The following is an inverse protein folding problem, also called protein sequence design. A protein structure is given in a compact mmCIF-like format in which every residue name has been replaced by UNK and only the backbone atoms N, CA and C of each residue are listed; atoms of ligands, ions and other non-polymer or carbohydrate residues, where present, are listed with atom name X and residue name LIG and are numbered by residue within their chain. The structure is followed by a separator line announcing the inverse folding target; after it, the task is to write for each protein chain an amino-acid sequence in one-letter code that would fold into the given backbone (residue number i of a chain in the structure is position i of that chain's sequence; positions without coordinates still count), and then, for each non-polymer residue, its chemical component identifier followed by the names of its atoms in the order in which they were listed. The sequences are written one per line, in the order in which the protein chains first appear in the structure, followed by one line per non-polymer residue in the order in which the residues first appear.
data_IF_743322709902
#
_entry.id   IF_743322709902
#
_cell.length_a   1.000
_cell.length_b   1.000
_cell.length_c   1.000
_cell.angle_alpha   90.00
_cell.angle_beta   90.00
_cell.angle_gamma   90.00
#
_symmetry.space_group_name_H-M   'P 1'
#
loop_
_entity.id
_entity.type
_entity.pdbx_description
1 polymer ?
#
# COMPACT_ATOMS: atom_id res chain seq x y z
N UNK A 1 8.07 7.23 40.44
CA UNK A 1 8.54 5.83 39.91
C UNK A 1 8.22 4.84 39.99
N UNK A 2 7.13 4.23 39.39
CA UNK A 2 6.23 3.44 40.00
C UNK A 2 6.68 1.70 39.08
N UNK A 3 7.18 0.91 40.12
CA UNK A 3 8.11 -0.80 39.77
C UNK A 3 6.88 -1.24 39.30
N UNK A 4 6.59 -1.08 38.08
CA UNK A 4 5.26 -1.84 37.08
C UNK A 4 5.86 -3.22 37.27
N UNK A 5 5.79 -3.52 37.62
CA UNK A 5 6.21 -5.83 37.92
C UNK A 5 5.18 -6.49 36.42
N UNK A 6 6.30 -6.72 35.31
CA UNK A 6 5.77 -7.37 34.42
C UNK A 6 4.68 -8.89 34.95
N UNK A 7 3.71 -9.14 35.10
CA UNK A 7 3.01 -10.69 35.32
C UNK A 7 2.49 -11.02 33.93
N UNK A 8 3.22 -12.63 33.92
CA UNK A 8 3.08 -13.71 32.54
C UNK A 8 1.71 -14.71 33.34
N UNK A 9 0.76 -14.75 32.64
CA UNK A 9 -0.77 -15.07 32.81
C UNK A 9 -0.50 -16.66 32.19
N UNK A 10 -1.08 -18.22 32.84
CA UNK A 10 -1.91 -18.69 31.85
C UNK A 10 -3.41 -18.86 31.60
N UNK A 11 -3.55 -19.13 30.50
CA UNK A 11 -4.67 -18.23 29.32
C UNK A 11 -5.86 -18.78 30.08
N UNK A 12 -6.39 -17.93 30.32
CA UNK A 12 -7.66 -18.41 30.88
C UNK A 12 -9.50 -17.19 30.32
N UNK A 13 -10.30 -17.77 30.43
CA UNK A 13 -11.20 -17.33 29.83
C UNK A 13 -12.00 -16.21 30.87
N UNK A 14 -12.71 -14.98 31.10
CA UNK A 14 -12.90 -13.84 32.41
C UNK A 14 -13.85 -14.99 33.29
N UNK A 15 -14.13 -15.57 32.99
CA UNK A 15 -15.22 -16.19 33.95
C UNK A 15 -14.82 -17.53 34.63
N UNK A 16 -13.17 -17.88 33.99
CA UNK A 16 -12.67 -19.20 34.45
C UNK A 16 -11.18 -18.36 35.59
N UNK A 17 -10.68 -17.14 35.40
CA UNK A 17 -10.44 -16.28 36.30
C UNK A 17 -10.37 -16.41 37.71
N UNK A 18 -8.99 -16.98 37.89
CA UNK A 18 -8.79 -16.91 39.67
C UNK A 18 -9.61 -16.00 40.51
N UNK A 19 -10.42 -15.97 41.30
CA UNK A 19 -10.60 -14.90 42.19
C UNK A 19 -9.70 -13.85 42.66
N UNK A 20 -9.06 -14.14 43.23
CA UNK A 20 -7.44 -13.20 43.49
C UNK A 20 -7.11 -12.67 42.64
N UNK A 21 -6.59 -13.52 41.21
CA UNK A 21 -6.00 -12.62 40.07
C UNK A 21 -7.63 -11.08 39.63
N UNK A 22 -8.85 -11.58 39.59
CA UNK A 22 -9.88 -10.85 38.39
C UNK A 22 -9.26 -9.13 38.61
N UNK A 23 -9.33 -8.75 40.21
CA UNK A 23 -8.42 -7.34 40.10
C UNK A 23 -7.85 -7.04 39.25
N UNK A 24 -6.59 -7.30 39.44
CA UNK A 24 -5.63 -7.23 38.61
C UNK A 24 -5.37 -7.36 36.75
N UNK A 25 -6.07 -8.51 36.85
CA UNK A 25 -7.05 -8.81 35.00
C UNK A 25 -7.98 -6.93 34.57
N UNK A 26 -8.85 -6.73 35.67
CA UNK A 26 -9.41 -5.58 35.06
C UNK A 26 -8.45 -3.92 35.32
N UNK A 27 -7.52 -3.83 36.06
CA UNK A 27 -6.79 -2.91 36.72
C UNK A 27 -6.01 -2.79 35.03
N UNK A 28 -5.04 -4.38 35.22
CA UNK A 28 -4.38 -3.85 33.65
C UNK A 28 -5.44 -3.79 32.07
N UNK A 29 -6.70 -4.05 32.11
CA UNK A 29 -7.41 -3.70 30.84
C UNK A 29 -7.53 -2.21 31.11
N UNK A 30 -7.96 -1.69 32.69
CA UNK A 30 -8.11 -0.38 32.08
C UNK A 30 -6.80 0.27 31.60
N UNK A 31 -5.49 -0.33 32.46
CA UNK A 31 -4.18 0.63 31.77
C UNK A 31 -3.92 0.75 30.29
N UNK A 32 -4.51 -0.15 29.90
CA UNK A 32 -4.00 -0.75 28.20
C UNK A 32 -5.10 0.46 27.69
N UNK A 33 -6.72 0.96 27.66
CA UNK A 33 -7.13 1.55 27.19
C UNK A 33 -6.78 2.80 27.50
N UNK A 34 -5.95 3.04 28.63
CA UNK A 34 -5.73 4.75 29.64
C UNK A 34 -7.01 5.50 29.59
N UNK A 35 -7.02 6.99 29.22
CA UNK A 35 -7.51 8.16 29.57
C UNK A 35 -8.32 8.18 28.78
N UNK A 36 -7.66 8.49 27.08
CA UNK A 36 -8.41 9.01 26.17
C UNK A 36 -8.00 10.41 25.74
N UNK A 37 -7.04 10.64 26.38
CA UNK A 37 -6.64 11.90 26.45
C UNK A 37 -5.02 12.07 26.71
N UNK A 38 -4.36 13.53 26.31
CA UNK A 38 -3.23 13.62 26.05
C UNK A 38 -1.84 13.26 25.07
N UNK A 39 -0.87 13.46 24.95
CA UNK A 39 0.08 12.91 24.10
C UNK A 39 0.83 11.22 24.58
N UNK A 40 0.58 10.58 23.38
CA UNK A 40 1.09 9.36 23.91
C UNK A 40 2.77 9.20 23.62
N UNK A 41 3.62 8.36 24.32
CA UNK A 41 5.01 8.64 24.60
C UNK A 41 5.12 6.97 24.34
N UNK A 42 6.73 6.89 23.78
CA UNK A 42 7.28 5.89 23.50
C UNK A 42 7.17 4.29 24.61
N UNK A 43 6.93 4.89 25.81
CA UNK A 43 6.97 3.69 26.56
C UNK A 43 5.77 3.69 27.37
N UNK A 44 4.90 3.80 26.65
CA UNK A 44 3.31 4.06 26.94
C UNK A 44 2.45 2.68 26.05
N UNK A 45 1.63 2.08 27.09
CA UNK A 45 1.30 0.87 25.85
C UNK A 45 -0.71 0.72 26.08
N UNK A 46 -1.03 2.06 26.11
CA UNK A 46 -2.38 2.54 25.58
C UNK A 46 -2.89 2.00 24.28
N UNK A 47 -3.73 1.59 23.81
CA UNK A 47 -4.54 1.29 22.71
C UNK A 47 -5.74 1.92 22.82
N UNK A 48 -6.42 3.09 21.93
CA UNK A 48 -7.46 3.67 21.66
C UNK A 48 -7.42 4.23 20.16
N UNK A 49 -8.78 4.61 19.54
CA UNK A 49 -8.55 4.76 18.53
C UNK A 49 -8.98 6.25 18.17
N UNK A 50 -8.45 6.58 17.02
CA UNK A 50 -8.80 8.14 16.06
C UNK A 50 -9.09 7.90 14.46
N UNK A 51 -9.00 8.91 13.91
CA UNK A 51 -9.23 8.65 12.82
C UNK A 51 -8.69 9.37 12.22
N UNK A 52 -8.34 8.92 10.56
CA UNK A 52 -7.14 9.50 9.80
C UNK A 52 -7.03 10.96 9.43
N UNK A 53 -7.04 11.92 10.53
CA UNK A 53 -6.56 13.16 10.24
C UNK A 53 -5.11 13.46 10.58
N UNK A 54 -3.89 12.88 10.39
CA UNK A 54 -2.85 12.81 10.35
C UNK A 54 -1.76 13.42 9.12
N UNK A 55 -3.34 12.37 8.01
CA UNK A 55 -2.20 12.70 6.67
C UNK A 55 -2.00 14.21 5.82
N UNK A 56 -2.71 15.38 6.46
CA UNK A 56 -2.89 15.88 5.59
C UNK A 56 -1.72 17.22 6.27
N UNK A 57 -1.33 18.63 6.22
CA UNK A 57 0.06 18.82 6.67
C UNK A 57 -0.72 20.72 6.07
N UNK A 58 -2.06 20.81 6.73
CA UNK A 58 -2.09 22.15 6.26
C UNK A 58 -1.48 23.45 6.89
N UNK A 59 -0.73 23.30 7.04
CA UNK A 59 0.44 24.31 7.74
C UNK A 59 1.25 24.58 6.96
N UNK A 60 1.75 23.68 5.93
CA UNK A 60 2.47 24.03 5.05
C UNK A 60 1.44 24.31 3.26
N UNK A 61 0.20 24.74 3.92
CA UNK A 61 -0.53 25.33 2.49
C UNK A 61 -1.38 24.10 1.75
N UNK A 62 -2.61 25.19 1.20
CA UNK A 62 -3.34 24.54 0.52
C UNK A 62 -3.63 22.89 -0.14
N UNK A 63 -2.32 23.25 -1.23
CA UNK A 63 -2.34 21.86 -1.97
C UNK A 63 -2.11 20.73 -0.32
N UNK A 64 -1.78 20.82 0.58
CA UNK A 64 -1.47 20.03 1.60
C UNK A 64 -2.77 19.37 2.52
N UNK A 65 -3.75 19.83 2.12
CA UNK A 65 -4.77 20.20 3.14
C UNK A 65 -5.96 18.42 2.80
N UNK A 66 -5.72 17.49 3.27
CA UNK A 66 -6.52 15.98 2.93
C UNK A 66 -7.91 16.26 4.04
N UNK A 67 -8.88 15.65 3.69
CA UNK A 67 -10.48 15.49 4.31
C UNK A 67 -9.67 14.24 4.86
N UNK A 68 -10.65 14.52 6.51
CA UNK A 68 -10.56 13.51 7.48
C UNK A 68 -11.14 12.34 7.31
N UNK A 69 -10.44 11.56 7.53
CA UNK A 69 -11.33 10.15 7.00
C UNK A 69 -11.89 9.07 8.05
N UNK A 70 -13.07 8.90 8.54
CA UNK A 70 -13.80 8.16 8.94
C UNK A 70 -14.71 8.87 10.10
N UNK A 71 -15.87 8.92 10.43
CA UNK A 71 -16.68 9.61 11.48
C UNK A 71 -17.55 10.47 10.41
N UNK A 72 -17.48 10.45 9.55
CA UNK A 72 -18.60 10.99 8.51
C UNK A 72 -18.66 9.96 7.58
N UNK A 73 -20.35 10.08 6.95
CA UNK A 73 -21.06 9.34 5.90
C UNK A 73 -20.39 9.41 4.99
N UNK A 74 -19.92 10.57 4.27
CA UNK A 74 -19.04 10.88 3.09
C UNK A 74 -17.84 9.97 3.00
N UNK A 75 -17.44 9.97 4.02
CA UNK A 75 -15.63 9.46 4.40
C UNK A 75 -15.29 8.15 4.62
N UNK A 76 -16.47 7.13 4.79
CA UNK A 76 -16.15 6.00 5.98
C UNK A 76 -14.50 5.33 5.86
N UNK A 77 -13.94 5.04 7.04
CA UNK A 77 -12.88 4.47 7.04
C UNK A 77 -12.79 3.48 8.20
N UNK A 78 -12.45 2.60 8.20
CA UNK A 78 -11.59 2.00 9.42
C UNK A 78 -11.08 3.17 10.66
N UNK A 79 -10.61 2.98 11.77
CA UNK A 79 -10.28 3.96 12.71
C UNK A 79 -8.98 2.84 13.04
N UNK A 80 -8.25 4.19 13.18
CA UNK A 80 -6.36 3.94 13.81
C UNK A 80 -6.37 4.25 15.07
N UNK A 81 -5.14 3.53 15.29
CA UNK A 81 -4.58 3.88 16.57
C UNK A 81 -4.45 5.22 17.00
N UNK A 82 -4.95 5.83 18.17
CA UNK A 82 -4.75 6.85 18.59
C UNK A 82 -3.10 7.26 19.14
N UNK A 83 -2.40 8.48 18.62
CA UNK A 83 -1.43 9.16 19.04
C UNK A 83 -1.29 10.30 19.53
N UNK A 84 -2.81 10.65 19.73
CA UNK A 84 -2.31 12.70 20.90
C UNK A 84 -1.51 13.05 20.69
N UNK A 85 -0.97 13.34 19.11
CA UNK A 85 -0.34 15.01 18.94
C UNK A 85 -0.82 15.91 18.99
N UNK A 86 -0.88 16.82 19.38
CA UNK A 86 -1.40 18.49 19.19
C UNK A 86 -1.94 18.37 17.47
N UNK A 87 -2.99 19.56 17.79
CA UNK A 87 -3.85 19.68 16.23
C UNK A 87 -2.90 20.64 15.83
N UNK A 88 -2.73 21.02 14.31
CA UNK A 88 -2.30 21.71 13.58
C UNK A 88 -2.50 23.29 13.59
N UNK A 89 -1.60 24.34 13.04
CA UNK A 89 -2.09 25.69 13.36
C UNK A 89 -3.63 26.05 12.50
N UNK A 90 -3.61 25.62 11.66
CA UNK A 90 -4.27 26.45 10.76
C UNK A 90 -5.66 25.37 10.22
N UNK A 91 -5.82 24.02 11.08
CA UNK A 91 -6.65 23.09 11.07
C UNK A 91 -6.96 22.34 12.29
N UNK A 92 -7.70 22.68 13.05
CA UNK A 92 -7.82 22.09 14.72
C UNK A 92 -8.25 20.90 14.47
N UNK A 93 -9.21 20.16 13.46
CA UNK A 93 -9.54 18.85 13.14
C UNK A 93 -8.35 18.12 12.35
N UNK A 94 -7.50 18.67 12.70
CA UNK A 94 -6.05 17.96 11.86
C UNK A 94 -5.52 17.71 12.63
N UNK A 95 -4.81 16.46 13.05
CA UNK A 95 -3.61 16.70 13.66
C UNK A 95 -1.70 16.14 13.14
N UNK A 96 -1.34 17.31 14.17
CA UNK A 96 0.36 17.20 13.77
C UNK A 96 1.09 16.27 13.22
N UNK A 97 1.32 16.07 11.79
CA UNK A 97 1.93 15.21 11.11
C UNK A 97 3.67 15.28 11.71
N UNK A 98 4.71 14.15 11.71
CA UNK A 98 6.05 13.78 11.59
C UNK A 98 6.42 14.36 9.96
N UNK A 99 7.32 14.53 10.10
CA UNK A 99 8.17 14.71 8.81
C UNK A 99 8.33 13.22 8.15
N UNK A 100 7.95 13.18 7.00
CA UNK A 100 8.07 11.82 5.86
C UNK A 100 8.89 10.64 6.15
N UNK A 101 10.22 11.33 6.69
CA UNK A 101 11.45 10.76 7.20
C UNK A 101 11.22 9.89 8.69
N UNK A 102 10.82 10.48 9.58
CA UNK A 102 10.79 10.56 11.05
C UNK A 102 9.62 9.55 10.93
N UNK A 103 9.60 8.53 11.27
CA UNK A 103 8.79 7.31 10.71
C UNK A 103 8.66 6.94 12.57
N UNK A 104 8.94 7.68 13.52
CA UNK A 104 8.64 7.74 14.61
C UNK A 104 6.95 8.05 15.30
N UNK A 105 6.02 7.75 14.86
CA UNK A 105 4.49 7.75 14.79
C UNK A 105 4.45 6.54 16.23
N UNK A 106 3.70 7.29 17.09
CA UNK A 106 3.77 6.69 18.37
C UNK A 106 2.64 5.11 17.83
N UNK A 107 3.07 4.14 19.19
CA UNK A 107 2.48 2.78 18.78
C UNK A 107 2.54 2.03 20.10
N UNK A 108 1.56 1.35 20.59
CA UNK A 108 1.71 0.84 22.07
C UNK A 108 3.37 0.27 22.48
N UNK A 109 4.22 0.46 22.92
CA UNK A 109 5.28 -0.02 23.27
C UNK A 109 5.78 -1.54 22.78
N UNK A 110 5.07 -2.52 23.02
CA UNK A 110 4.94 -4.03 23.18
C UNK A 110 4.43 -4.13 21.55
N UNK A 111 4.03 -3.57 20.50
CA UNK A 111 3.60 -3.61 18.82
C UNK A 111 4.43 -3.16 18.40
N UNK A 112 5.96 -2.21 19.04
CA UNK A 112 6.96 -1.61 18.46
C UNK A 112 7.85 -2.29 17.45
N UNK A 113 7.71 -2.57 16.52
CA UNK A 113 8.91 -4.09 15.62
C UNK A 113 10.49 -3.24 16.45
N UNK A 114 10.63 -4.63 16.81
CA UNK A 114 12.15 -4.22 17.25
C UNK A 114 13.34 -4.05 16.44
N UNK A 115 13.95 -3.58 17.24
CA UNK A 115 14.95 -2.48 16.13
C UNK A 115 15.86 -3.03 14.99
N UNK A 116 15.81 -4.73 14.77
CA UNK A 116 16.20 -5.14 13.53
C UNK A 116 14.97 -5.30 12.54
N UNK A 117 14.22 -5.63 12.88
CA UNK A 117 13.26 -5.14 11.76
C UNK A 117 12.67 -4.01 11.38
N UNK A 118 12.99 -3.04 11.88
CA UNK A 118 12.61 -1.95 12.13
C UNK A 118 13.88 -1.15 11.51
N UNK A 119 14.98 -1.62 10.94
CA UNK A 119 16.19 -1.07 10.42
C UNK A 119 15.88 -1.85 9.20
N UNK A 120 15.45 -3.22 8.63
CA UNK A 120 15.43 -3.70 7.47
C UNK A 120 14.14 -3.06 6.91
N UNK A 121 13.09 -2.94 7.90
CA UNK A 121 11.78 -2.39 7.00
C UNK A 121 12.19 -0.70 6.48
N UNK A 122 12.62 -0.07 7.13
CA UNK A 122 13.15 1.51 7.04
C UNK A 122 14.44 1.41 6.06
N UNK A 123 15.52 0.15 5.66
CA UNK A 123 15.97 0.25 4.91
C UNK A 123 15.69 0.06 3.54
N UNK A 124 14.37 -0.52 3.01
CA UNK A 124 13.36 -1.00 2.31
C UNK A 124 12.25 -0.14 2.12
N UNK A 125 12.11 0.87 3.24
CA UNK A 125 11.66 2.08 2.87
C UNK A 125 12.30 3.43 2.43
N UNK A 126 13.40 3.51 2.69
CA UNK A 126 14.58 4.53 2.11
C UNK A 126 14.67 4.12 0.75
N UNK A 127 15.15 2.83 0.66
CA UNK A 127 15.15 2.22 -1.24
C UNK A 127 14.15 2.96 -2.09
N UNK A 128 12.67 2.73 -1.29
CA UNK A 128 11.54 2.72 -2.35
C UNK A 128 10.80 3.89 -2.43
N UNK A 129 11.82 5.21 -1.88
CA UNK A 129 10.87 6.73 -1.60
C UNK A 129 11.62 7.52 -2.91
N UNK A 130 10.40 7.92 -3.52
CA UNK A 130 10.61 8.52 -5.19
C UNK A 130 11.13 9.93 -5.11
N UNK A 131 11.63 10.48 -3.87
CA UNK A 131 12.48 11.99 -4.29
C UNK A 131 13.59 11.96 -4.37
N UNK A 132 13.55 10.44 -3.61
CA UNK A 132 15.45 9.99 -4.05
C UNK A 132 15.74 9.80 -5.51
N UNK A 133 14.96 9.17 -5.98
CA UNK A 133 14.91 8.09 -7.46
C UNK A 133 14.84 9.16 -8.60
N UNK A 134 13.84 10.50 -7.90
CA UNK A 134 13.47 11.86 -8.97
C UNK A 134 14.98 12.38 -9.63
N UNK A 135 15.80 12.48 -8.52
CA UNK A 135 17.20 12.95 -8.74
C UNK A 135 18.54 12.52 -9.47
N UNK A 136 18.24 10.87 -8.84
CA UNK A 136 19.11 9.51 -9.68
C UNK A 136 18.93 9.13 -10.84
N UNK A 137 17.64 9.11 -11.36
CA UNK A 137 17.60 9.06 -12.94
C UNK A 137 17.99 10.04 -14.18
N UNK A 138 17.67 11.12 -13.32
CA UNK A 138 19.05 12.09 -14.69
C UNK A 138 20.18 11.76 -15.10
N UNK A 139 20.97 10.83 -14.24
CA UNK A 139 22.59 10.62 -14.81
C UNK A 139 22.41 9.07 -15.41
N UNK A 140 21.27 7.94 -15.35
CA UNK A 140 21.13 7.24 -16.60
C UNK A 140 20.17 7.31 -17.38
N UNK A 141 19.69 8.27 -17.48
CA UNK A 141 19.55 8.63 -19.21
C UNK A 141 19.80 8.98 -20.34
N UNK A 142 20.20 8.75 -21.34
CA UNK A 142 20.76 9.69 -22.32
C UNK A 142 20.82 10.36 -23.09
N UNK A 143 19.37 10.92 -23.11
CA UNK A 143 18.23 11.96 -24.25
C UNK A 143 17.21 12.35 -23.36
N UNK A 144 16.36 12.02 -22.53
CA UNK A 144 15.51 12.64 -21.53
C UNK A 144 15.43 12.19 -19.82
N UNK A 145 16.48 13.43 -19.63
CA UNK A 145 16.73 13.11 -17.84
C UNK A 145 15.48 12.75 -16.57
N UNK A 146 14.80 13.05 -17.32
CA UNK A 146 13.44 12.58 -16.23
C UNK A 146 12.33 11.39 -16.85
N UNK A 147 12.83 10.70 -17.93
CA UNK A 147 11.63 10.09 -18.60
C UNK A 147 12.31 8.41 -19.11
N UNK A 148 11.83 7.50 -19.56
CA UNK A 148 12.22 6.71 -20.00
C UNK A 148 12.22 6.58 -21.70
N UNK A 149 13.26 6.54 -22.13
CA UNK A 149 13.32 6.62 -23.34
C UNK A 149 12.75 5.28 -24.42
N UNK A 150 13.14 3.73 -23.98
CA UNK A 150 12.82 2.72 -24.07
C UNK A 150 12.57 2.22 -22.96
N UNK A 151 12.12 0.51 -22.88
CA UNK A 151 11.73 -0.48 -22.15
C UNK A 151 13.25 -0.82 -22.17
N UNK A 152 14.02 -1.12 -22.76
CA UNK A 152 15.31 -0.99 -22.20
C UNK A 152 16.28 -0.20 -21.33
N UNK A 153 15.50 0.99 -21.12
CA UNK A 153 16.27 2.08 -19.90
C UNK A 153 15.64 1.23 -19.07
N UNK A 154 14.67 0.78 -18.74
CA UNK A 154 13.73 0.04 -17.39
C UNK A 154 14.40 -0.86 -17.15
N UNK A 155 14.89 -1.90 -18.52
CA UNK A 155 15.45 -3.00 -17.97
C UNK A 155 17.09 -2.96 -17.19
N UNK A 156 17.46 -1.65 -17.77
CA UNK A 156 19.30 -1.33 -17.29
C UNK A 156 19.06 -1.34 -15.49
N UNK A 157 17.66 -1.19 -15.23
CA UNK A 157 17.38 -0.73 -13.62
C UNK A 157 18.01 -1.80 -12.59
N UNK A 158 17.41 -3.14 -13.89
CA UNK A 158 17.76 -4.49 -12.97
C UNK A 158 19.04 -4.81 -13.11
N UNK A 159 20.31 -4.47 -13.96
CA UNK A 159 21.14 -4.86 -14.75
C UNK A 159 22.43 -4.41 -13.72
N UNK A 160 23.64 -3.80 -14.19
CA UNK A 160 24.74 -3.40 -13.85
C UNK A 160 24.95 -1.58 -13.97
N UNK A 161 24.93 -0.96 -13.19
CA UNK A 161 24.60 0.43 -13.50
C UNK A 161 26.03 1.05 -14.12
N UNK A 162 26.20 1.31 -15.23
CA UNK A 162 27.22 2.07 -15.35
C UNK A 162 27.90 3.36 -14.28
N UNK A 163 29.41 2.73 -13.91
CA UNK A 163 30.34 3.20 -13.56
C UNK A 163 30.86 4.44 -12.84
N UNK A 164 30.40 5.03 -14.35
CA UNK A 164 30.55 6.53 -14.08
C UNK A 164 29.18 7.35 -13.50
N UNK A 165 27.84 6.67 -13.65
CA UNK A 165 26.61 7.28 -12.77
C UNK A 165 26.74 7.24 -11.15
N UNK A 166 27.16 5.40 -10.59
CA UNK A 166 27.45 5.60 -9.56
C UNK A 166 28.57 6.20 -8.61
N UNK A 167 29.19 6.93 -9.28
CA UNK A 167 30.21 7.82 -9.03
C UNK A 167 29.39 9.47 -8.61
N UNK A 168 29.09 9.74 -9.58
CA UNK A 168 28.37 11.12 -9.66
C UNK A 168 26.87 10.92 -8.65
N UNK A 169 26.62 10.12 -8.89
CA UNK A 169 25.28 9.79 -7.75
C UNK A 169 25.55 9.90 -6.21
N UNK A 170 26.93 9.47 -5.72
CA UNK A 170 27.52 8.99 -4.29
C UNK A 170 27.65 10.34 -3.91
N UNK A 171 28.24 11.13 -4.77
CA UNK A 171 28.40 12.78 -4.55
C UNK A 171 27.13 13.60 -3.99
N UNK A 172 26.02 13.15 -5.18
CA UNK A 172 24.65 14.38 -4.65
C UNK A 172 23.76 13.97 -3.52
N UNK A 173 23.69 12.62 -3.13
CA UNK A 173 22.80 12.34 -2.39
C UNK A 173 22.99 12.47 -0.95
N UNK A 174 22.71 13.44 -0.43
CA UNK A 174 22.54 13.67 1.64
C UNK A 174 22.38 12.63 1.76
N UNK A 175 22.89 11.85 2.12
CA UNK A 175 22.54 10.22 3.06
C UNK A 175 23.18 9.86 4.46
N UNK A 176 22.79 10.95 5.37
CA UNK A 176 23.13 10.35 7.18
C UNK A 176 22.38 8.98 6.86
N UNK A 177 21.17 9.00 6.57
CA UNK A 177 20.20 7.98 6.68
C UNK A 177 20.55 6.47 6.17
N UNK A 178 20.63 6.70 4.79
CA UNK A 178 20.44 5.72 3.84
C UNK A 178 22.18 5.40 3.95
N UNK A 179 23.08 5.93 4.89
CA UNK A 179 24.64 5.54 4.91
C UNK A 179 24.65 4.51 6.19
N UNK A 180 23.78 4.92 7.09
CA UNK A 180 23.79 4.26 8.11
C UNK A 180 23.00 2.80 7.33
N UNK A 181 21.90 2.16 6.34
CA UNK A 181 21.62 1.86 6.29
C UNK A 181 22.41 0.93 4.74
N UNK A 182 23.63 1.42 4.24
CA UNK A 182 24.71 0.66 3.56
C UNK A 182 25.55 -0.08 3.95
N UNK A 183 25.67 0.33 5.30
CA UNK A 183 26.98 -0.02 5.94
C UNK A 183 27.38 -1.56 6.08
N UNK A 184 25.96 -2.32 6.15
CA UNK A 184 26.07 -3.67 6.66
C UNK A 184 26.47 -4.60 5.33
N UNK A 185 26.08 -4.50 4.48
CA UNK A 185 26.28 -5.40 2.85
C UNK A 185 27.11 -4.28 1.73
N UNK A 186 28.06 -5.44 1.71
CA UNK A 186 29.53 -5.16 0.50
C UNK A 186 28.75 -5.14 -1.06
N UNK A 187 27.14 -5.13 -0.88
CA UNK A 187 26.77 -5.24 -2.26
C UNK A 187 26.74 -4.11 -2.83
N UNK A 188 26.99 -3.63 -4.33
CA UNK A 188 26.55 -2.64 -5.41
C UNK A 188 25.28 -1.84 -4.81
N UNK A 189 25.32 -0.45 -4.84
CA UNK A 189 24.68 0.29 -3.91
C UNK A 189 23.10 0.46 -4.89
N UNK A 190 23.07 -0.28 -6.13
CA UNK A 190 22.11 0.21 -7.38
C UNK A 190 21.58 -1.29 -8.19
N UNK A 191 21.62 -2.31 -7.71
CA UNK A 191 21.11 -3.38 -8.47
C UNK A 191 19.97 -4.04 -7.44
N UNK A 192 18.89 -3.54 -8.16
CA UNK A 192 17.62 -3.98 -8.04
C UNK A 192 17.10 -5.51 -7.81
N UNK A 193 16.70 -6.34 -7.15
CA UNK A 193 16.34 -7.79 -7.75
C UNK A 193 15.86 -7.94 -8.95
N UNK A 194 16.20 -8.54 -10.24
CA UNK A 194 15.06 -8.70 -10.93
C UNK A 194 14.02 -9.15 -10.41
N UNK A 195 12.82 -8.78 -10.87
CA UNK A 195 11.25 -9.23 -10.90
C UNK A 195 11.38 -10.56 -10.97
N UNK A 196 10.82 -11.49 -10.79
CA UNK A 196 10.18 -13.10 -10.44
C UNK A 196 9.99 -12.78 -12.35
N UNK A 197 8.84 -12.25 -12.85
CA UNK A 197 8.17 -12.04 -14.09
C UNK A 197 8.84 -11.66 -15.34
N UNK A 198 10.13 -11.49 -14.89
CA UNK A 198 11.16 -11.52 -15.89
C UNK A 198 12.41 -12.33 -15.71
N UNK A 199 12.43 -12.79 -15.24
CA UNK A 199 13.59 -13.78 -14.42
C UNK A 199 13.79 -14.73 -15.52
N UNK A 200 12.72 -15.31 -16.35
CA UNK A 200 12.58 -16.54 -17.38
C UNK A 200 12.46 -16.07 -19.00
N UNK A 201 11.39 -14.76 -19.03
CA UNK A 201 11.62 -13.92 -19.80
C UNK A 201 11.34 -13.05 -19.91
N UNK A 202 11.87 -11.70 -20.32
CA UNK A 202 12.04 -9.85 -20.12
C UNK A 202 10.68 -9.76 -20.59
N UNK A 203 9.89 -10.56 -22.01
CA UNK A 203 9.00 -10.16 -22.98
C UNK A 203 7.30 -10.61 -22.17
N UNK A 204 7.66 -11.51 -21.08
CA UNK A 204 6.37 -12.24 -20.98
C UNK A 204 5.19 -11.46 -20.49
N UNK A 205 5.39 -10.22 -19.66
CA UNK A 205 4.51 -9.49 -18.96
C UNK A 205 3.58 -8.95 -20.38
N UNK A 206 4.06 -8.79 -21.67
CA UNK A 206 3.49 -8.11 -22.78
C UNK A 206 2.46 -8.80 -23.39
N UNK A 207 2.16 -10.28 -23.00
CA UNK A 207 1.23 -11.03 -23.21
C UNK A 207 0.00 -11.28 -23.18
N UNK A 208 -1.18 -11.44 -23.89
CA UNK A 208 -2.16 -11.44 -23.46
C UNK A 208 -2.46 -12.57 -22.42
N UNK A 209 -1.94 -13.41 -22.27
CA UNK A 209 -1.88 -14.92 -21.52
C UNK A 209 -1.95 -14.73 -20.05
N UNK A 210 -0.24 -13.94 -19.92
CA UNK A 210 0.25 -13.42 -19.03
C UNK A 210 -0.56 -11.78 -18.11
N UNK A 211 -1.16 -11.31 -19.15
CA UNK A 211 -2.38 -10.49 -18.57
C UNK A 211 -3.08 -11.20 -18.13
N UNK A 212 -3.82 -12.24 -18.59
CA UNK A 212 -4.82 -12.93 -18.26
C UNK A 212 -4.61 -13.37 -16.53
N UNK A 213 -3.57 -14.07 -16.51
CA UNK A 213 -2.87 -15.35 -15.57
C UNK A 213 -2.89 -14.25 -14.23
N UNK A 214 -2.57 -13.24 -14.10
CA UNK A 214 -1.98 -12.11 -13.54
C UNK A 214 -3.49 -11.93 -12.60
N UNK A 215 -4.70 -11.89 -13.05
CA UNK A 215 -6.31 -11.21 -12.92
C UNK A 215 -6.16 -12.11 -11.79
N UNK A 216 -5.94 -13.63 -12.39
CA UNK A 216 -5.92 -15.07 -10.92
C UNK A 216 -4.79 -15.46 -10.51
N UNK A 217 -4.11 -15.24 -10.75
CA UNK A 217 -2.23 -15.86 -10.04
C UNK A 217 -1.02 -14.80 -9.68
N UNK A 218 -1.80 -13.49 -9.94
CA UNK A 218 -1.10 -12.14 -9.96
C UNK A 218 -1.17 -11.38 -8.74
N UNK A 219 -0.49 -10.14 -8.61
CA UNK A 219 -0.36 -9.42 -7.49
C UNK A 219 -1.66 -9.10 -6.82
N UNK A 220 -3.03 -9.19 -7.40
CA UNK A 220 -4.69 -8.82 -7.10
C UNK A 220 -5.65 -9.49 -7.40
N UNK A 221 -5.67 -10.76 -7.46
CA UNK A 221 -6.75 -12.18 -7.67
C UNK A 221 -8.10 -11.74 -7.44
N UNK A 222 -8.21 -11.26 -6.48
CA UNK A 222 -9.70 -11.00 -5.68
C UNK A 222 -10.65 -10.30 -6.35
N UNK A 223 -10.32 -9.44 -7.46
CA UNK A 223 -11.31 -8.30 -8.07
C UNK A 223 -12.40 -9.13 -9.54
N UNK A 224 -11.33 -10.23 -10.05
CA UNK A 224 -12.22 -10.75 -10.92
C UNK A 224 -13.52 -11.06 -11.05
N UNK A 225 -14.66 -11.10 -11.68
CA UNK A 225 -16.02 -11.37 -11.52
C UNK A 225 -16.53 -11.92 -12.78
N UNK A 226 -17.30 -13.07 -13.14
CA UNK A 226 -18.23 -13.37 -13.68
C UNK A 226 -18.89 -12.17 -14.59
N UNK A 227 -19.52 -12.08 -15.98
CA UNK A 227 -20.38 -11.73 -16.02
C UNK A 227 -21.48 -12.34 -16.51
N UNK A 228 -22.42 -11.22 -16.12
CA UNK A 228 -24.05 -11.87 -15.56
C UNK A 228 -24.81 -11.08 -16.81
N UNK A 229 -24.49 -10.64 -17.46
CA UNK A 229 -25.28 -9.59 -18.41
C UNK A 229 -24.16 -8.95 -19.00
N UNK A 230 -24.57 -8.95 -20.88
CA UNK A 230 -23.92 -8.27 -21.74
C UNK A 230 -25.28 -7.57 -22.23
N UNK A 231 -24.47 -6.25 -22.99
CA UNK A 231 -23.46 -5.69 -22.64
C UNK A 231 -23.12 -5.11 -21.59
N UNK A 232 -22.12 -5.23 -20.70
CA UNK A 232 -22.07 -4.59 -19.06
C UNK A 232 -22.92 -3.66 -18.77
N UNK A 233 -23.23 -3.23 -17.83
CA UNK A 233 -24.12 -2.37 -17.10
C UNK A 233 -23.63 -1.61 -16.40
N UNK A 234 -23.48 0.02 -16.49
CA UNK A 234 -23.25 0.80 -15.25
C UNK A 234 -24.45 1.49 -14.22
N UNK A 235 -24.19 1.33 -12.96
CA UNK A 235 -25.38 1.79 -12.07
C UNK A 235 -24.88 3.46 -11.56
N UNK A 236 -23.52 3.81 -12.38
CA UNK A 236 -23.62 5.68 -12.21
C UNK A 236 -24.55 6.14 -12.82
N UNK A 237 -24.88 7.08 -12.56
CA UNK A 237 -25.55 8.24 -12.98
C UNK A 237 -25.49 8.57 -14.10
N UNK A 238 -26.58 8.76 -15.27
CA UNK A 238 -26.37 9.23 -16.44
C UNK A 238 -26.20 10.59 -16.31
N UNK A 239 -26.79 11.52 -15.66
CA UNK A 239 -26.88 12.81 -15.76
C UNK A 239 -25.62 13.55 -14.99
N UNK A 240 -25.09 13.25 -14.39
CA UNK A 240 -23.60 13.69 -14.01
C UNK A 240 -22.44 12.76 -14.77
N UNK A 241 -22.27 11.54 -15.20
CA UNK A 241 -21.50 10.80 -15.83
C UNK A 241 -21.91 11.09 -17.48
N UNK A 242 -22.84 11.35 -18.01
CA UNK A 242 -23.46 10.76 -19.45
C UNK A 242 -23.66 10.01 -19.57
N UNK A 243 -24.11 9.49 -21.35
CA UNK A 243 -24.44 8.14 -21.07
C UNK A 243 -23.46 6.80 -20.91
N UNK A 244 -24.06 6.10 -20.41
CA UNK A 244 -23.02 4.90 -19.56
C UNK A 244 -23.36 3.40 -20.19
N UNK A 245 -23.88 3.75 -21.50
CA UNK A 245 -23.90 2.12 -22.37
C UNK A 245 -22.87 2.08 -22.76
N UNK A 246 -22.64 0.32 -22.28
CA UNK A 246 -21.59 0.15 -22.95
C UNK A 246 -21.26 0.17 -24.45
N UNK A 247 -20.79 0.39 -25.27
CA UNK A 247 -19.95 0.59 -26.46
C UNK A 247 -19.38 -0.66 -27.06
N UNK A 248 -19.17 -1.78 -26.28
CA UNK A 248 -18.75 -3.68 -26.90
C UNK A 248 -20.24 -3.78 -27.43
N UNK A 249 -19.21 -4.53 -27.99
CA UNK A 249 -20.85 -5.01 -29.21
C UNK A 249 -20.34 -6.74 -29.21
N UNK A 250 -20.93 -7.50 -29.62
CA UNK A 250 -20.86 -8.62 -29.89
C UNK A 250 -19.66 -9.56 -31.25
N UNK A 251 -19.73 -8.50 -31.68
CA UNK A 251 -18.66 -8.27 -33.32
C UNK A 251 -17.30 -8.17 -32.82
N UNK A 252 -17.41 -7.51 -31.90
CA UNK A 252 -15.67 -7.20 -31.20
C UNK A 252 -15.00 -8.26 -30.49
N UNK A 253 -16.20 -9.21 -29.87
CA UNK A 253 -15.56 -10.76 -29.11
C UNK A 253 -15.13 -12.16 -30.01
N UNK A 254 -16.44 -11.91 -31.18
CA UNK A 254 -16.05 -13.03 -32.14
C UNK A 254 -14.78 -13.75 -32.23
N UNK A 255 -14.26 -12.92 -32.73
CA UNK A 255 -12.58 -13.37 -33.81
C UNK A 255 -12.07 -14.44 -32.10
N UNK A 256 -12.15 -13.93 -30.94
CA UNK A 256 -11.32 -14.53 -30.00
C UNK A 256 -12.19 -15.16 -28.92
N UNK A 257 -13.33 -15.61 -29.61
CA UNK A 257 -14.45 -16.79 -28.50
C UNK A 257 -14.32 -18.06 -28.91
N UNK A 258 -13.60 -18.39 -29.58
CA UNK A 258 -12.82 -20.15 -30.19
C UNK A 258 -14.40 -20.63 -30.99
N UNK A 259 -15.15 -20.15 -31.37
CA UNK A 259 -16.26 -20.17 -32.11
C UNK A 259 -17.39 -20.45 -30.91
N UNK A 260 -17.45 -19.79 -29.89
CA UNK A 260 -18.57 -19.61 -28.94
C UNK A 260 -19.52 -18.57 -29.14
N UNK A 261 -20.62 -18.77 -28.82
CA UNK A 261 -21.30 -17.64 -28.63
C UNK A 261 -21.19 -16.92 -27.01
N UNK A 262 -21.62 -15.66 -26.96
CA UNK A 262 -21.45 -14.79 -25.39
C UNK A 262 -22.34 -16.04 -24.59
N UNK A 263 -23.78 -16.58 -24.91
CA UNK A 263 -24.57 -17.00 -24.05
C UNK A 263 -24.08 -18.18 -23.59
N UNK A 264 -23.41 -18.93 -24.69
CA UNK A 264 -22.83 -20.23 -24.16
C UNK A 264 -21.44 -20.37 -23.57
N UNK A 265 -20.53 -19.24 -23.87
CA UNK A 265 -19.59 -18.82 -22.27
C UNK A 265 -20.21 -18.48 -21.60
N UNK A 266 -21.39 -17.69 -21.21
CA UNK A 266 -21.92 -17.51 -20.05
C UNK A 266 -22.22 -18.92 -19.39
N UNK A 267 -23.42 -19.64 -19.99
CA UNK A 267 -23.72 -20.47 -19.38
C UNK A 267 -22.88 -22.13 -19.09
N UNK A 268 -22.20 -22.29 -20.05
CA UNK A 268 -20.90 -23.24 -19.38
C UNK A 268 -19.94 -22.82 -18.38
N UNK A 269 -20.75 -23.93 -17.18
CA UNK A 269 -20.03 -23.59 -15.74
C UNK A 269 -19.86 -25.03 -15.34
N UNK A 270 -18.71 -24.81 -14.87
CA UNK A 270 -17.76 -25.45 -13.74
C UNK A 270 -16.90 -26.22 -14.04
N UNK A 271 -15.96 -26.55 -15.09
CA UNK A 271 -14.96 -26.83 -15.04
C UNK A 271 -13.69 -26.72 -16.05
N UNK A 272 -14.00 -26.07 -16.63
CA UNK A 272 -13.10 -25.18 -17.55
C UNK A 272 -12.99 -23.79 -17.48
N UNK A 273 -11.87 -22.80 -17.05
CA UNK A 273 -12.14 -21.39 -16.77
C UNK A 273 -12.10 -21.06 -18.52
N UNK A 274 -13.77 -21.40 -18.81
CA UNK A 274 -14.26 -20.26 -20.13
C UNK A 274 -15.22 -19.86 -19.73
N UNK A 275 -15.39 -18.63 -18.64
CA UNK A 275 -16.09 -17.30 -18.25
C UNK A 275 -15.93 -16.38 -18.86
N UNK A 276 -17.04 -15.60 -19.55
CA UNK A 276 -16.79 -14.21 -19.60
C UNK A 276 -16.56 -13.43 -18.63
N UNK A 277 -15.53 -12.52 -18.46
CA UNK A 277 -14.80 -12.47 -16.91
C UNK A 277 -14.56 -10.98 -16.96
N UNK A 278 -15.11 -10.01 -16.17
CA UNK A 278 -14.88 -8.66 -16.55
C UNK A 278 -13.99 -8.11 -15.00
N UNK A 279 -13.85 -7.29 -15.17
CA UNK A 279 -12.86 -6.46 -14.08
C UNK A 279 -13.76 -4.92 -14.14
N UNK A 280 -14.63 -4.51 -13.00
CA UNK A 280 -14.50 -3.03 -13.08
C UNK A 280 -13.94 -2.03 -12.52
N UNK A 281 -12.99 -1.54 -13.50
CA UNK A 281 -12.07 -0.34 -13.50
C UNK A 281 -12.64 1.36 -13.37
N UNK A 282 -12.26 2.00 -12.85
CA UNK A 282 -12.61 3.19 -12.09
C UNK A 282 -13.19 3.89 -13.57
N UNK A 283 -12.84 3.54 -14.38
CA UNK A 283 -13.18 4.17 -15.76
C UNK A 283 -13.89 3.29 -16.40
N UNK A 284 -14.31 1.51 -16.51
CA UNK A 284 -15.28 0.89 -16.98
C UNK A 284 -14.68 -0.28 -16.93
N UNK A 285 -15.43 -1.53 -17.94
CA UNK A 285 -15.33 -2.54 -17.79
C UNK A 285 -14.25 -3.13 -18.69
N UNK A 286 -13.08 -4.06 -18.01
CA UNK A 286 -12.02 -4.41 -19.02
C UNK A 286 -12.69 -6.01 -19.22
N UNK A 287 -12.85 -6.88 -20.40
CA UNK A 287 -12.98 -8.32 -20.67
C UNK A 287 -12.15 -8.88 -20.65
N UNK A 288 -11.69 -9.76 -19.90
CA UNK A 288 -10.42 -10.93 -19.83
C UNK A 288 -11.93 -11.60 -20.60
N UNK A 289 -11.06 -12.67 -22.57
CA UNK A 289 -11.02 -13.59 -22.82
C UNK A 289 -10.57 -14.65 -22.57
#
# INVERSE_FOLDING_TARGET
MGDGKNICFVAYLPSSTPKLLLHYRNQELINLRGTGSGMLKEWDRVYDYAYYNDLGAPDRGLKYIRPVLGGNEEFPYPRRGRTGRGPTKTDPDSEKRLCLLNLNIYVPRDERFSHIKFSDFSAYAAKSIGQVIQAEFRAIFDKTPTEFDSFRDIMKLYGDAPKNAAKKMRKNINLEFVRELLRNDGEKLFKFPKPDVLKDNESAWRTDQEFGREMVAGVNPVVIRRLEKFPPASKLDPNKYGDQTSSMTEEHLKPNMNGLTIEEVRMKSNHEFSNLLVINTSHGYNLLL
#
